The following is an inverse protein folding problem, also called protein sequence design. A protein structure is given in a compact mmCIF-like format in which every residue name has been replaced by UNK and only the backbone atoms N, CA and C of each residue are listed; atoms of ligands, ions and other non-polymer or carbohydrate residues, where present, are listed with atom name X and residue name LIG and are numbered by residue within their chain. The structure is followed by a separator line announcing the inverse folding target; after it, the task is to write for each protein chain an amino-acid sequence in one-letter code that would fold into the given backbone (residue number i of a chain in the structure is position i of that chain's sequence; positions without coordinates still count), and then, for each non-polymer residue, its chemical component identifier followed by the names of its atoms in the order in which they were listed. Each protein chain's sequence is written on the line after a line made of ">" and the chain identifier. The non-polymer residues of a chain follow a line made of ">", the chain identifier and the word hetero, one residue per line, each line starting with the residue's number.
data_IF_618766792253
#
_entry.id   IF_618766792253
#
_cell.length_a   1.000
_cell.length_b   1.000
_cell.length_c   1.000
_cell.angle_alpha   90.00
_cell.angle_beta   90.00
_cell.angle_gamma   90.00
#
_symmetry.space_group_name_H-M   'P 1'
#
loop_
_entity.id
_entity.type
_entity.pdbx_description
1 polymer ?
#
# COMPACT_ATOMS: atom_id res chain seq x y z
N UNK A 1 -4.49 -21.41 43.23
CA UNK A 1 -4.38 -21.03 42.15
C UNK A 1 -3.80 -21.84 41.17
N UNK A 2 -3.73 -22.34 40.21
CA UNK A 2 -3.05 -22.89 38.73
C UNK A 2 -2.79 -22.10 38.02
N UNK A 3 -1.48 -20.75 37.37
CA UNK A 3 -1.04 -20.36 36.45
C UNK A 3 -0.98 -21.52 35.09
N UNK A 4 -1.81 -21.28 34.89
CA UNK A 4 -1.89 -22.29 32.74
C UNK A 4 -1.21 -20.95 32.16
N UNK A 5 -0.26 -21.55 31.79
CA UNK A 5 0.73 -20.87 30.91
C UNK A 5 0.51 -20.91 29.20
N UNK A 6 0.60 -19.62 28.76
CA UNK A 6 -0.32 -20.16 27.21
C UNK A 6 1.05 -20.57 26.73
N UNK A 7 0.73 -21.94 26.03
CA UNK A 7 1.54 -22.32 24.86
C UNK A 7 1.10 -21.57 23.71
N UNK A 8 2.04 -20.70 23.36
CA UNK A 8 1.75 -20.52 21.86
C UNK A 8 2.47 -21.28 20.71
N UNK A 9 1.59 -21.74 20.15
CA UNK A 9 1.73 -23.16 19.73
C UNK A 9 2.80 -23.15 18.09
N UNK A 10 3.86 -23.51 18.17
CA UNK A 10 5.06 -23.45 17.86
C UNK A 10 4.70 -24.05 16.46
N UNK A 11 3.35 -24.04 15.56
CA UNK A 11 2.92 -24.77 14.49
C UNK A 11 2.52 -23.57 13.75
N UNK A 12 2.09 -22.04 14.40
CA UNK A 12 2.24 -20.36 13.65
C UNK A 12 2.90 -20.14 13.62
N UNK A 13 4.15 -20.41 14.03
CA UNK A 13 5.41 -20.04 13.78
C UNK A 13 6.45 -20.58 12.16
N UNK A 14 5.82 -22.08 12.42
CA UNK A 14 6.67 -22.86 11.14
C UNK A 14 5.79 -22.30 9.70
N UNK A 15 4.46 -21.71 10.19
CA UNK A 15 3.65 -21.37 9.09
C UNK A 15 4.15 -20.13 8.27
N UNK A 16 4.33 -19.16 9.09
CA UNK A 16 5.26 -18.12 8.52
C UNK A 16 6.49 -18.03 7.70
N UNK A 17 7.54 -19.06 8.74
CA UNK A 17 8.71 -19.00 7.84
C UNK A 17 8.68 -20.06 6.28
N UNK A 18 7.65 -21.00 6.14
CA UNK A 18 7.58 -20.98 5.16
C UNK A 18 7.30 -20.19 4.19
N UNK A 19 6.21 -19.62 4.25
CA UNK A 19 5.77 -18.65 2.95
C UNK A 19 6.64 -17.41 2.91
N UNK A 20 7.75 -17.61 3.40
CA UNK A 20 8.48 -16.50 2.94
C UNK A 20 9.99 -16.85 2.01
N UNK A 21 10.30 -18.06 2.07
CA UNK A 21 10.92 -18.94 1.26
C UNK A 21 10.55 -19.61 -0.05
N UNK A 22 8.85 -19.24 -0.33
CA UNK A 22 8.49 -19.64 -1.35
C UNK A 22 8.67 -18.03 -2.38
N UNK A 23 8.62 -17.38 -1.51
CA UNK A 23 8.28 -16.02 -2.30
C UNK A 23 9.88 -15.75 -2.72
N UNK A 24 11.21 -16.30 -2.39
CA UNK A 24 12.36 -16.25 -2.96
C UNK A 24 12.50 -16.89 -3.92
N UNK A 25 11.83 -18.14 -4.37
CA UNK A 25 12.17 -19.42 -6.02
C UNK A 25 11.41 -18.49 -7.14
N UNK A 26 10.53 -17.52 -6.83
CA UNK A 26 9.96 -17.45 -8.47
C UNK A 26 10.52 -16.39 -8.84
N UNK A 27 11.89 -15.61 -8.48
CA UNK A 27 12.51 -14.53 -9.24
C UNK A 27 13.96 -15.16 -9.43
N UNK A 28 13.58 -16.46 -10.04
CA UNK A 28 14.91 -16.80 -11.26
C UNK A 28 14.49 -17.31 -12.50
N UNK A 29 13.23 -17.47 -12.95
CA UNK A 29 12.71 -17.51 -14.49
C UNK A 29 13.09 -16.11 -15.07
N UNK A 30 14.83 -15.29 -15.26
CA UNK A 30 15.22 -14.83 -15.78
C UNK A 30 15.37 -15.39 -17.13
N UNK A 31 14.32 -14.61 -18.56
CA UNK A 31 13.94 -15.20 -19.82
C UNK A 31 15.53 -15.46 -20.28
N UNK A 32 16.32 -16.61 -21.23
CA UNK A 32 17.40 -17.01 -21.75
C UNK A 32 17.63 -15.44 -22.89
N UNK A 33 18.14 -14.18 -22.69
CA UNK A 33 18.59 -13.68 -23.97
C UNK A 33 19.27 -14.55 -25.26
N UNK A 34 18.44 -14.58 -26.43
CA UNK A 34 19.05 -14.78 -27.61
C UNK A 34 19.91 -13.52 -27.67
N UNK A 35 20.88 -13.52 -27.77
CA UNK A 35 21.57 -12.94 -28.64
C UNK A 35 21.53 -12.83 -29.79
N UNK A 36 21.21 -11.73 -30.70
CA UNK A 36 21.10 -11.12 -31.63
C UNK A 36 22.73 -11.62 -32.63
N UNK A 37 22.37 -11.25 -33.87
CA UNK A 37 23.63 -11.76 -34.69
C UNK A 37 24.32 -9.95 -34.74
N UNK A 38 25.35 -9.45 -35.01
CA UNK A 38 25.60 -8.63 -35.23
C UNK A 38 25.99 -7.77 -36.28
N UNK A 39 24.80 -7.51 -36.77
CA UNK A 39 24.25 -6.15 -37.27
C UNK A 39 24.83 -4.95 -36.99
N UNK A 40 25.48 -4.67 -38.26
CA UNK A 40 26.44 -2.98 -38.63
C UNK A 40 25.52 -2.26 -37.63
N UNK A 41 26.25 -1.50 -36.73
CA UNK A 41 25.69 -0.67 -35.51
C UNK A 41 26.11 0.89 -36.35
N UNK A 42 24.82 0.98 -37.38
CA UNK A 42 24.57 2.83 -36.79
C UNK A 42 23.62 3.31 -36.09
N UNK A 43 23.98 4.43 -35.51
CA UNK A 43 23.17 5.53 -34.75
C UNK A 43 21.36 5.40 -35.40
N UNK A 44 20.42 4.75 -34.74
CA UNK A 44 19.18 4.57 -35.42
C UNK A 44 18.19 5.81 -34.73
N UNK A 45 17.69 6.43 -35.55
CA UNK A 45 16.62 7.37 -35.02
C UNK A 45 15.56 6.08 -34.76
N UNK A 46 14.83 6.14 -33.40
CA UNK A 46 13.61 5.48 -33.06
C UNK A 46 12.58 6.60 -33.22
N UNK A 47 11.84 6.25 -33.67
CA UNK A 47 10.77 7.50 -33.30
C UNK A 47 9.90 7.85 -32.00
N UNK A 48 9.61 8.93 -31.93
CA UNK A 48 8.57 8.65 -30.68
C UNK A 48 7.45 7.20 -30.92
N UNK A 49 6.93 6.75 -29.78
CA UNK A 49 6.16 5.87 -29.95
C UNK A 49 4.72 6.23 -30.00
N UNK A 50 3.81 5.66 -30.92
CA UNK A 50 2.94 6.02 -31.65
C UNK A 50 1.74 6.22 -30.32
N UNK A 51 1.76 5.73 -29.13
CA UNK A 51 1.43 5.21 -27.86
C UNK A 51 1.38 6.47 -27.58
N UNK A 52 0.42 7.56 -27.20
CA UNK A 52 0.61 8.59 -26.04
C UNK A 52 0.68 7.44 -24.72
N UNK A 53 1.63 8.05 -23.89
CA UNK A 53 1.40 7.64 -22.72
C UNK A 53 0.23 8.37 -22.18
N UNK A 54 -0.30 7.38 -21.23
CA UNK A 54 -1.28 8.29 -20.80
C UNK A 54 -1.10 9.09 -19.72
N UNK A 55 -1.99 10.31 -19.15
CA UNK A 55 -1.51 11.27 -18.52
C UNK A 55 -0.76 11.28 -17.25
N UNK A 56 0.33 11.51 -16.29
CA UNK A 56 0.32 10.94 -15.16
C UNK A 56 -0.70 11.08 -14.58
N UNK A 57 -1.12 12.15 -14.00
CA UNK A 57 -2.40 13.14 -12.91
C UNK A 57 -3.15 11.94 -13.29
N UNK A 58 -3.66 11.78 -14.71
CA UNK A 58 -4.94 10.41 -15.18
C UNK A 58 -4.29 9.46 -13.75
N UNK A 59 -2.92 8.69 -14.16
CA UNK A 59 -2.81 7.54 -14.09
C UNK A 59 -3.04 7.37 -12.20
N UNK A 60 -1.83 8.47 -11.45
CA UNK A 60 -2.11 8.84 -10.35
C UNK A 60 -3.86 8.69 -9.76
N UNK A 61 -4.20 9.70 -10.23
CA UNK A 61 -5.72 9.59 -9.71
C UNK A 61 -6.60 8.64 -10.15
N UNK A 62 -6.61 8.11 -10.74
CA UNK A 62 -7.15 6.57 -10.57
C UNK A 62 -6.38 5.81 -9.39
N UNK A 63 -5.31 5.69 -9.32
CA UNK A 63 -4.16 4.70 -8.45
C UNK A 63 -4.68 5.03 -7.17
N UNK A 64 -4.73 6.16 -7.20
CA UNK A 64 -5.54 6.90 -5.45
C UNK A 64 -6.91 6.72 -4.99
N UNK A 65 -7.45 5.82 -6.11
CA UNK A 65 -9.28 5.43 -5.56
C UNK A 65 -8.64 4.03 -5.85
N UNK A 66 -8.11 3.39 -6.58
CA UNK A 66 -7.50 2.01 -6.40
C UNK A 66 -6.17 1.93 -6.91
N UNK A 67 -5.79 1.78 -5.56
CA UNK A 67 -4.12 1.90 -5.31
C UNK A 67 -4.14 0.20 -5.91
N UNK A 68 -2.86 0.13 -6.69
CA UNK A 68 -2.15 -0.84 -7.42
C UNK A 68 -2.33 -1.17 -9.01
N UNK A 69 -3.45 -0.30 -9.55
CA UNK A 69 -3.95 0.10 -10.58
C UNK A 69 -2.77 0.23 -11.57
N UNK A 70 -1.94 1.82 -11.07
CA UNK A 70 -1.53 2.21 -11.84
C UNK A 70 0.17 1.37 -12.20
N UNK A 71 0.67 0.65 -11.06
CA UNK A 71 2.32 -0.37 -11.43
C UNK A 71 1.53 -1.36 -11.94
N UNK A 72 0.05 -2.18 -12.01
CA UNK A 72 0.03 -3.11 -12.72
C UNK A 72 -0.23 -2.80 -14.24
N UNK A 73 -0.54 -1.64 -14.70
CA UNK A 73 -0.48 -1.08 -16.06
C UNK A 73 1.12 -0.69 -16.68
N UNK A 74 1.99 -0.62 -15.51
CA UNK A 74 3.49 -1.13 -15.52
C UNK A 74 4.25 -1.81 -15.80
N UNK A 75 3.51 -2.98 -15.55
CA UNK A 75 3.76 -4.23 -15.54
C UNK A 75 4.84 -4.69 -14.40
N UNK A 76 4.15 -3.76 -12.85
CA UNK A 76 5.30 -3.81 -11.73
C UNK A 76 4.36 -4.35 -10.71
N UNK A 77 4.14 -6.09 -10.99
CA UNK A 77 3.14 -6.62 -10.42
C UNK A 77 3.16 -7.17 -8.85
N UNK A 78 4.70 -7.11 -8.54
CA UNK A 78 4.49 -6.98 -6.91
C UNK A 78 3.94 -6.03 -6.61
N UNK A 79 4.25 -5.15 -7.10
CA UNK A 79 4.04 -3.52 -6.22
C UNK A 79 2.39 -3.22 -6.01
N UNK A 80 2.28 -4.15 -7.32
CA UNK A 80 0.10 -3.84 -7.79
C UNK A 80 -0.07 -4.43 -6.78
N UNK A 81 -0.15 -5.94 -6.27
CA UNK A 81 -0.26 -6.82 -5.19
C UNK A 81 -0.43 -6.44 -3.68
N UNK A 82 1.02 -5.81 -4.19
CA UNK A 82 0.88 -5.07 -2.08
C UNK A 82 0.61 -3.98 -1.70
N UNK A 83 -0.09 -2.81 -2.52
CA UNK A 83 -0.75 -1.94 -2.34
C UNK A 83 -2.26 -1.87 -2.45
N UNK A 84 -3.12 -3.03 -3.49
CA UNK A 84 -3.78 -3.74 -3.37
C UNK A 84 -4.40 -4.52 -2.32
N UNK A 85 -3.58 -5.28 -1.89
CA UNK A 85 -3.61 -6.14 -0.68
C UNK A 85 -3.56 -5.46 0.67
N UNK A 86 -2.73 -4.41 0.78
CA UNK A 86 -2.65 -3.41 1.79
C UNK A 86 -3.70 -2.38 2.21
N UNK A 87 -4.50 -2.40 1.07
CA UNK A 87 -5.56 -1.17 1.03
C UNK A 87 -6.78 -2.28 1.35
N UNK A 88 -7.09 -3.31 0.91
CA UNK A 88 -7.91 -4.17 1.70
C UNK A 88 -8.02 -4.72 2.76
N UNK A 89 -6.46 -4.87 3.61
CA UNK A 89 -6.42 -5.00 5.29
C UNK A 89 -6.73 -3.92 5.61
N UNK A 90 -6.22 -2.89 5.26
CA UNK A 90 -6.33 -1.09 5.92
C UNK A 90 -8.16 -1.24 5.86
N UNK A 91 -8.76 -1.12 5.29
CA UNK A 91 -10.44 -1.13 4.62
C UNK A 91 -10.92 -2.20 5.83
N UNK A 92 -10.70 -3.69 6.22
CA UNK A 92 -10.82 -3.86 7.29
C UNK A 92 -10.65 -3.54 7.99
N UNK A 93 -9.19 -3.08 8.74
CA UNK A 93 -9.06 -2.41 10.03
C UNK A 93 -9.55 -1.09 10.43
N UNK A 94 -9.91 -0.38 9.28
CA UNK A 94 -11.39 0.58 9.28
C UNK A 94 -12.64 0.38 9.69
N UNK A 95 -12.72 -0.74 9.38
CA UNK A 95 -14.18 -1.27 9.43
C UNK A 95 -14.41 -1.71 11.19
N UNK A 96 -13.69 -2.90 11.52
CA UNK A 96 -13.06 -2.82 13.18
C UNK A 96 -13.03 -2.09 13.89
N UNK A 97 -12.31 -0.73 13.60
CA UNK A 97 -12.08 0.36 14.59
C UNK A 97 -13.31 1.33 14.83
N UNK A 98 -13.92 0.98 13.41
CA UNK A 98 -15.23 2.08 13.64
C UNK A 98 -16.80 1.19 14.32
N UNK A 99 -16.61 0.34 14.38
CA UNK A 99 -17.35 -1.03 14.67
C UNK A 99 -17.30 -0.55 16.26
N UNK A 100 -15.84 -0.70 16.71
CA UNK A 100 -15.47 -0.75 18.42
C UNK A 100 -15.91 0.64 18.74
N UNK A 101 -15.86 1.32 18.41
CA UNK A 101 -15.83 2.91 18.67
C UNK A 101 -17.45 3.03 18.40
N UNK A 102 -18.72 3.21 17.47
CA UNK A 102 -19.73 2.53 17.24
C UNK A 102 -20.46 1.93 19.24
N UNK A 103 -19.73 0.92 19.15
CA UNK A 103 -20.16 -0.38 20.49
C UNK A 103 -19.80 0.71 21.80
N UNK A 104 -18.54 1.53 21.79
CA UNK A 104 -18.33 1.85 23.14
C UNK A 104 -19.04 3.33 23.46
N UNK A 105 -19.45 4.27 22.65
CA UNK A 105 -20.27 5.32 22.34
C UNK A 105 -21.65 5.12 22.64
N UNK A 106 -22.62 4.49 22.00
CA UNK A 106 -23.59 3.79 22.39
C UNK A 106 -23.74 3.44 23.68
N UNK A 107 -22.82 2.50 24.38
CA UNK A 107 -22.76 2.08 25.76
C UNK A 107 -22.86 3.48 26.79
N UNK A 108 -21.56 4.42 25.61
CA UNK A 108 -21.54 5.75 27.25
C UNK A 108 -22.99 6.44 27.07
N UNK A 109 -23.20 6.79 26.04
CA UNK A 109 -24.57 6.95 25.57
C UNK A 109 -25.69 6.86 26.38
N UNK A 110 -25.77 5.38 26.71
CA UNK A 110 -26.83 4.82 27.72
C UNK A 110 -26.69 4.88 29.22
N UNK A 111 -25.08 4.64 29.43
CA UNK A 111 -24.45 5.02 30.47
C UNK A 111 -24.63 6.39 31.21
N UNK A 112 -24.51 7.11 30.33
CA UNK A 112 -24.65 8.67 30.75
C UNK A 112 -26.33 8.96 31.28
N UNK A 113 -27.31 8.60 29.79
CA UNK A 113 -28.51 9.02 30.20
C UNK A 113 -29.15 8.20 31.57
N UNK A 114 -28.72 6.90 32.20
CA UNK A 114 -29.01 6.34 33.24
C UNK A 114 -28.30 7.09 34.10
N UNK A 115 -27.16 7.60 34.39
CA UNK A 115 -26.15 8.33 35.55
C UNK A 115 -26.67 9.82 36.04
N UNK A 116 -27.40 10.34 34.82
CA UNK A 116 -28.38 11.12 34.83
C UNK A 116 -29.99 11.72 35.89
N UNK A 117 -30.29 10.23 35.80
CA UNK A 117 -31.18 9.93 36.67
C UNK A 117 -31.17 9.67 38.17
N UNK A 118 -29.44 9.43 38.80
CA UNK A 118 -29.25 9.12 39.73
C UNK A 118 -28.33 10.39 40.38
N UNK A 119 -28.34 10.56 41.86
CA UNK A 119 -27.32 11.71 42.14
C UNK A 119 -26.17 10.99 42.43
N UNK A 120 -26.10 9.32 42.70
CA UNK A 120 -24.77 8.97 43.36
C UNK A 120 -23.83 8.45 41.93
N UNK A 121 -22.70 8.78 42.00
CA UNK A 121 -21.89 7.59 40.58
C UNK A 121 -22.02 6.16 40.55
N UNK A 122 -23.22 6.00 39.43
CA UNK A 122 -23.23 4.53 39.29
C UNK A 122 -22.16 3.53 38.55
N UNK A 123 -21.75 2.42 38.68
CA UNK A 123 -21.23 1.79 38.51
C UNK A 123 -21.17 0.58 36.90
N UNK A 124 -21.35 0.63 36.55
CA UNK A 124 -21.73 -0.56 35.03
C UNK A 124 -20.73 -1.65 34.32
N UNK A 125 -21.84 -2.48 34.06
CA UNK A 125 -20.97 -3.94 33.71
C UNK A 125 -20.44 -3.38 32.48
N UNK A 126 -18.98 -4.28 32.18
CA UNK A 126 -18.65 -4.24 31.21
C UNK A 126 -19.01 -4.59 29.68
N UNK A 127 -19.77 -4.03 29.00
CA UNK A 127 -20.57 -3.54 28.14
C UNK A 127 -19.72 -5.36 27.11
N UNK A 128 -18.73 -5.15 26.56
CA UNK A 128 -17.69 -6.18 25.82
C UNK A 128 -17.68 -7.43 26.66
N UNK A 129 -18.60 -7.87 27.68
CA UNK A 129 -18.20 -9.25 28.33
C UNK A 129 -17.47 -8.74 29.49
N UNK A 130 -17.72 -9.47 31.01
CA UNK A 130 -16.53 -9.73 31.35
C UNK A 130 -16.94 -9.69 33.39
N UNK A 131 -16.52 -9.68 34.40
CA UNK A 131 -16.99 -9.52 35.77
C UNK A 131 -17.05 -8.39 36.21
N UNK A 132 -16.19 -7.13 35.28
CA UNK A 132 -15.72 -5.63 35.98
C UNK A 132 -16.78 -4.40 35.43
N UNK A 133 -16.75 -4.04 36.62
CA UNK A 133 -17.79 -2.87 36.73
C UNK A 133 -17.18 -1.58 36.41
N UNK A 134 -17.22 -0.50 35.39
CA UNK A 134 -17.09 0.73 34.60
C UNK A 134 -17.42 1.82 35.32
N UNK A 135 -17.01 2.90 35.59
CA UNK A 135 -17.22 3.80 35.81
C UNK A 135 -17.71 4.86 34.57
N UNK A 136 -18.76 5.54 34.50
CA UNK A 136 -18.67 6.50 33.37
C UNK A 136 -17.75 6.74 32.38
N UNK A 137 -16.37 7.70 33.54
CA UNK A 137 -15.66 7.84 33.13
C UNK A 137 -14.88 6.66 32.07
N UNK A 138 -14.59 5.48 32.63
CA UNK A 138 -13.94 4.57 31.72
C UNK A 138 -14.61 3.87 30.39
N UNK A 139 -15.79 4.25 30.30
CA UNK A 139 -16.46 3.65 29.16
C UNK A 139 -16.51 5.06 28.49
N UNK A 140 -16.31 6.58 29.16
CA UNK A 140 -16.04 7.50 27.64
C UNK A 140 -14.47 7.57 26.93
N UNK A 141 -13.43 7.12 28.28
CA UNK A 141 -12.29 6.88 27.92
C UNK A 141 -12.09 6.03 27.14
N UNK A 142 -13.10 4.40 26.64
CA UNK A 142 -12.97 3.46 26.22
C UNK A 142 -13.32 3.92 24.36
N UNK A 143 -14.33 4.87 24.76
CA UNK A 143 -15.38 5.52 23.36
C UNK A 143 -14.09 6.09 22.63
N UNK A 144 -13.38 6.99 23.14
CA UNK A 144 -12.44 8.10 22.79
C UNK A 144 -11.50 7.72 22.51
N UNK A 145 -11.33 6.74 22.91
CA UNK A 145 -9.51 5.67 22.25
C UNK A 145 -10.22 4.81 20.80
N UNK A 146 -11.83 4.48 20.91
CA UNK A 146 -11.92 3.91 19.60
C UNK A 146 -12.26 4.53 18.84
N UNK A 147 -12.18 6.35 19.29
CA UNK A 147 -12.54 6.78 17.81
C UNK A 147 -11.14 7.78 17.27
N UNK A 148 -10.24 7.65 18.42
CA UNK A 148 -9.12 8.07 18.16
C UNK A 148 -7.95 6.81 17.01
N UNK A 149 -8.36 5.53 17.06
CA UNK A 149 -7.88 4.33 16.38
C UNK A 149 -8.83 4.19 15.37
N UNK A 150 -9.41 4.84 15.28
CA UNK A 150 -11.04 5.05 13.67
C UNK A 150 -10.06 6.17 13.12
N UNK A 151 -10.04 7.21 13.65
CA UNK A 151 -9.37 8.84 12.85
C UNK A 151 -7.98 8.02 12.57
N UNK A 152 -7.01 7.04 13.36
CA UNK A 152 -5.97 6.63 12.84
C UNK A 152 -5.89 5.55 11.56
N UNK A 153 -6.64 4.64 11.56
CA UNK A 153 -6.85 3.94 10.47
C UNK A 153 -7.57 5.09 9.07
N UNK A 154 -8.40 5.51 9.15
CA UNK A 154 -8.52 6.52 8.22
C UNK A 154 -7.34 7.52 7.45
N UNK A 155 -6.75 8.32 8.15
CA UNK A 155 -5.59 8.82 7.76
C UNK A 155 -4.25 7.67 7.31
N UNK A 156 -4.02 6.30 7.61
CA UNK A 156 -3.26 5.58 7.59
C UNK A 156 -3.55 5.01 6.24
N UNK A 157 -4.61 4.83 5.35
CA UNK A 157 -5.55 4.77 4.60
C UNK A 157 -5.13 5.85 3.34
N UNK A 158 -5.32 7.03 3.91
CA UNK A 158 -5.60 8.21 2.64
C UNK A 158 -3.59 8.12 2.31
N UNK A 159 -3.33 8.32 3.24
CA UNK A 159 -1.63 8.09 3.06
C UNK A 159 -0.99 6.90 2.17
N UNK A 160 -1.75 5.20 2.50
CA UNK A 160 -1.27 4.75 1.47
C UNK A 160 -2.06 4.74 0.07
N UNK A 161 -3.01 5.64 0.09
CA UNK A 161 -3.46 5.97 -1.25
C UNK A 161 -2.60 6.62 -2.23
N UNK A 162 -1.77 7.98 -1.27
CA UNK A 162 -1.27 8.75 -1.51
C UNK A 162 0.18 8.06 -2.26
N UNK A 163 0.70 7.47 -1.33
CA UNK A 163 1.68 6.81 -1.78
C UNK A 163 1.64 5.95 -2.95
N UNK A 164 0.67 5.35 -3.19
CA UNK A 164 0.38 4.23 -4.49
C UNK A 164 0.26 5.46 -5.47
N UNK A 165 -0.36 6.28 -5.32
CA UNK A 165 -0.42 7.49 -6.59
C UNK A 165 0.63 8.05 -6.92
N UNK A 166 1.43 8.63 -6.26
CA UNK A 166 3.02 9.27 -6.11
C UNK A 166 4.09 8.02 -6.61
N UNK A 167 3.71 7.08 -6.56
CA UNK A 167 4.91 5.88 -7.04
C UNK A 167 4.38 5.67 -8.58
N UNK A 168 2.84 5.67 -9.07
CA UNK A 168 2.24 5.39 -10.53
C UNK A 168 2.68 7.03 -11.33
N UNK A 169 2.56 7.72 -10.20
CA UNK A 169 2.92 9.27 -10.96
C UNK A 169 4.50 9.14 -11.59
N UNK A 170 5.30 8.93 -10.64
CA UNK A 170 6.89 8.40 -11.19
C UNK A 170 7.13 7.45 -11.61
N UNK A 171 6.35 6.33 -12.31
CA UNK A 171 6.58 5.61 -13.16
C UNK A 171 6.11 5.88 -14.23
N UNK A 172 4.83 6.73 -14.55
CA UNK A 172 4.14 7.34 -15.49
C UNK A 172 5.00 8.81 -15.84
N UNK A 173 5.72 9.32 -15.26
CA UNK A 173 6.22 10.15 -15.91
C UNK A 173 8.02 9.83 -16.76
N UNK A 174 8.27 8.79 -15.91
CA UNK A 174 9.72 8.47 -16.27
C UNK A 174 9.37 7.55 -17.44
N UNK A 175 8.23 7.14 -17.73
CA UNK A 175 7.62 6.32 -19.15
C UNK A 175 7.96 7.66 -20.37
N UNK A 176 6.54 8.48 -19.66
CA UNK A 176 6.76 9.69 -20.55
C UNK A 176 8.06 10.45 -21.18
N UNK A 177 9.26 10.41 -20.12
CA UNK A 177 10.22 11.07 -20.49
C UNK A 177 11.26 10.09 -21.18
N UNK A 178 10.80 8.73 -21.06
CA UNK A 178 11.50 7.56 -22.46
C UNK A 178 10.91 7.11 -23.86
N UNK A 179 9.51 7.64 -23.44
CA UNK A 179 8.99 7.58 -24.86
C UNK A 179 8.68 8.37 -25.87
N UNK A 180 10.28 10.11 -26.02
CA UNK A 180 10.50 10.81 -26.86
C UNK A 180 11.05 10.44 -27.84
N UNK A 181 11.31 11.53 -28.68
CA UNK A 181 12.60 10.76 -30.03
C UNK A 181 14.18 10.37 -29.21
N UNK A 182 14.13 9.59 -29.33
CA UNK A 182 16.11 8.89 -29.06
C UNK A 182 17.04 8.67 -30.01
N UNK A 183 18.08 8.52 -29.61
CA UNK A 183 19.12 8.42 -30.68
C UNK A 183 20.09 7.28 -29.73
N UNK A 184 19.98 5.75 -30.53
CA UNK A 184 20.63 5.05 -29.75
C UNK A 184 21.48 4.26 -30.44
N UNK A 185 22.62 4.17 -29.61
CA UNK A 185 23.98 4.65 -29.78
C UNK A 185 24.45 3.04 -29.83
N UNK A 186 24.97 2.42 -30.49
CA UNK A 186 25.44 0.70 -30.08
C UNK A 186 26.78 0.68 -30.27
N UNK A 187 27.81 0.23 -29.54
CA UNK A 187 29.43 0.12 -29.51
C UNK A 187 29.83 -0.46 -30.64
N UNK A 188 30.84 -0.12 -31.00
CA UNK A 188 31.80 -0.12 -32.19
C UNK A 188 32.32 -1.68 -31.64
N UNK A 189 32.60 -2.47 -32.60
CA UNK A 189 33.35 -3.36 -32.32
C UNK A 189 34.77 -3.54 -32.01
N UNK A 190 35.08 -2.06 -31.75
CA UNK A 190 36.42 -1.53 -31.26
C UNK A 190 36.72 -1.16 -30.13
N UNK A 191 35.12 -1.01 -29.05
CA UNK A 191 35.15 -0.48 -28.05
C UNK A 191 34.73 0.95 -27.85
N UNK A 192 34.78 1.84 -28.98
CA UNK A 192 34.79 3.29 -29.17
C UNK A 192 33.45 3.77 -29.67
N UNK A 193 33.02 4.54 -28.22
CA UNK A 193 32.02 5.81 -28.56
C UNK A 193 32.24 6.61 -29.86
N UNK A 194 31.76 6.50 -30.58
CA UNK A 194 32.00 7.41 -32.38
C UNK A 194 30.36 8.33 -31.93
N UNK A 195 30.67 9.05 -31.61
CA UNK A 195 29.94 10.43 -31.89
C UNK A 195 29.79 11.05 -33.26
N UNK A 196 29.11 11.18 -34.10
CA UNK A 196 28.73 11.79 -35.32
C UNK A 196 27.41 12.19 -35.19
N UNK A 197 27.33 13.24 -35.00
CA UNK A 197 25.91 14.19 -34.93
C UNK A 197 25.28 14.94 -33.88
N UNK A 198 25.65 16.10 -33.67
CA UNK A 198 25.50 17.05 -32.52
C UNK A 198 23.78 16.88 -31.62
N UNK A 199 24.91 17.75 -30.63
CA UNK A 199 23.78 17.81 -29.50
C UNK A 199 22.26 18.41 -29.68
N UNK A 200 21.59 18.42 -29.61
CA UNK A 200 20.28 19.56 -29.65
C UNK A 200 19.96 19.38 -28.07
N UNK A 201 20.02 21.01 -27.34
CA UNK A 201 19.23 20.76 -25.88
C UNK A 201 18.39 21.77 -26.14
N UNK A 202 16.98 21.47 -25.73
CA UNK A 202 15.82 22.17 -25.68
C UNK A 202 15.43 22.24 -24.31
N UNK A 203 15.32 23.77 -24.49
CA UNK A 203 14.75 24.63 -23.31
C UNK A 203 13.13 24.78 -23.20
#
# INVERSE_FOLDING_TARGET
>A
MKYRGLRVSSRALRVLQSATFMLCFMLTAAGSVHAAPPEAARARFVPADSVQPAAPLQMAAIDFLLPGYGMYRHNETGYAALYFSSNLVNLGLIYVAYRNWQFYESAYVAAELRQRSEPDPLQFADPAGGSDYLSLQDIKNRAERGQLFFAVSIVTNVALRFLSATHTWSLADAAKRRSGPRYEMFPDATGGLRAAGMYSFYF
#
